data_IF_684005869366
#
_entry.id   IF_684005869366
#
_cell.length_a   1.000
_cell.length_b   1.000
_cell.length_c   1.000
_cell.angle_alpha   90.00
_cell.angle_beta   90.00
_cell.angle_gamma   90.00
#
_symmetry.space_group_name_H-M   'P 1'
#
loop_
_entity.id
_entity.type
_entity.pdbx_description
1 polymer ?
#
# COMPACT_ATOMS: atom_id res chain seq x y z
N UNK A 1 20.75 -5.29 -18.89
CA UNK A 1 20.47 -5.85 -18.18
C UNK A 1 19.33 -6.84 -17.91
N UNK A 2 18.69 -7.85 -18.29
CA UNK A 2 16.99 -8.33 -17.95
C UNK A 2 16.73 -8.51 -16.50
N UNK A 3 15.38 -8.45 -16.69
CA UNK A 3 14.50 -8.10 -15.34
C UNK A 3 13.68 -9.21 -15.79
N UNK A 4 12.78 -9.90 -14.38
CA UNK A 4 11.55 -10.60 -14.65
C UNK A 4 11.16 -9.31 -13.91
N UNK A 5 9.61 -9.03 -14.21
CA UNK A 5 8.63 -8.38 -13.89
C UNK A 5 7.02 -8.96 -13.70
N UNK A 6 6.36 -8.31 -12.79
CA UNK A 6 4.90 -8.65 -12.96
C UNK A 6 4.46 -7.95 -13.90
N UNK A 7 3.24 -8.53 -14.75
CA UNK A 7 2.48 -8.29 -15.62
C UNK A 7 1.17 -8.06 -15.55
N UNK A 8 0.60 -7.20 -15.91
CA UNK A 8 -0.92 -6.80 -16.13
C UNK A 8 -1.57 -6.89 -14.54
N UNK A 9 -0.96 -5.71 -13.32
CA UNK A 9 -1.25 -6.34 -12.08
C UNK A 9 -2.06 -4.97 -11.66
N UNK A 10 -2.87 -5.57 -11.08
CA UNK A 10 -4.01 -4.40 -10.47
C UNK A 10 -3.96 -4.78 -8.78
N UNK A 11 -4.08 -3.64 -7.94
CA UNK A 11 -4.33 -3.63 -6.60
C UNK A 11 -5.41 -2.84 -6.06
N UNK A 12 -6.03 -3.17 -4.74
CA UNK A 12 -6.51 -2.20 -4.00
C UNK A 12 -6.24 -2.33 -2.96
N UNK A 13 -5.49 -0.67 -2.28
CA UNK A 13 -5.06 -0.68 -0.77
C UNK A 13 -5.64 0.04 -0.05
N UNK A 14 -5.94 -0.64 1.18
CA UNK A 14 -6.60 0.41 2.17
C UNK A 14 -5.67 0.86 3.09
N UNK A 15 -5.73 2.00 3.26
CA UNK A 15 -4.80 2.61 4.38
C UNK A 15 -5.37 3.53 5.16
N UNK A 16 -5.17 4.20 6.36
CA UNK A 16 -4.86 5.03 7.12
C UNK A 16 -4.02 5.95 7.10
N UNK A 17 -3.83 7.06 7.97
CA UNK A 17 -2.61 8.00 8.40
C UNK A 17 -2.91 8.21 9.75
N UNK A 18 -1.75 8.21 10.67
CA UNK A 18 -1.09 8.70 11.71
C UNK A 18 -1.06 10.04 11.83
N UNK A 19 -0.65 11.00 12.91
CA UNK A 19 -0.03 12.33 13.14
C UNK A 19 0.77 11.68 13.68
N UNK A 20 1.96 12.27 13.44
CA UNK A 20 3.34 12.31 13.33
C UNK A 20 3.33 13.73 14.65
N UNK A 21 4.56 13.27 15.91
CA UNK A 21 4.66 14.17 16.87
C UNK A 21 5.36 15.67 16.07
N UNK A 22 5.79 15.79 14.53
CA UNK A 22 6.11 16.89 14.17
C UNK A 22 4.90 17.89 13.64
N UNK A 23 4.18 17.38 14.17
CA UNK A 23 2.80 18.48 13.59
C UNK A 23 2.59 19.62 14.53
N UNK A 24 2.18 20.75 13.53
CA UNK A 24 2.42 21.97 14.74
C UNK A 24 0.65 21.62 15.44
N UNK A 25 0.30 22.79 16.38
CA UNK A 25 -1.05 22.69 17.23
C UNK A 25 -2.23 23.07 16.02
N UNK A 26 -2.14 23.88 15.04
CA UNK A 26 -3.03 24.16 14.13
C UNK A 26 -3.60 23.38 12.62
N UNK A 27 -2.58 21.95 12.78
CA UNK A 27 -3.03 21.23 11.96
C UNK A 27 -4.06 19.59 12.57
N UNK A 28 -5.38 19.92 11.19
CA UNK A 28 -6.26 19.11 11.81
C UNK A 28 -6.28 18.26 10.81
N UNK A 29 -6.56 16.92 11.29
CA UNK A 29 -6.81 15.79 10.72
C UNK A 29 -7.64 15.76 9.44
N UNK A 30 -8.61 15.79 9.45
CA UNK A 30 -9.60 16.06 8.24
C UNK A 30 -9.14 17.20 7.31
N UNK A 31 -7.70 17.91 7.19
CA UNK A 31 -7.59 18.20 6.27
C UNK A 31 -6.36 17.55 5.72
N UNK A 32 -6.10 17.03 6.00
CA UNK A 32 -5.26 15.49 4.94
C UNK A 32 -5.93 14.67 4.14
N UNK A 33 -6.83 14.77 4.75
CA UNK A 33 -7.91 13.36 4.22
C UNK A 33 -8.69 13.96 3.10
N UNK A 34 -8.99 14.91 3.52
CA UNK A 34 -9.71 16.36 2.54
C UNK A 34 -8.97 16.61 1.33
N UNK A 35 -7.32 16.76 1.42
CA UNK A 35 -6.60 16.86 0.48
C UNK A 35 -6.48 15.52 -0.28
N UNK A 36 -6.23 14.55 0.20
CA UNK A 36 -6.09 13.19 0.10
C UNK A 36 -6.89 12.71 -1.19
N UNK A 37 -8.25 12.74 -0.79
CA UNK A 37 -9.57 12.43 -1.73
C UNK A 37 -9.77 13.28 -3.08
N UNK A 38 -9.62 14.60 -2.52
CA UNK A 38 -9.81 15.63 -3.80
C UNK A 38 -8.83 15.64 -4.73
N UNK A 39 -7.32 15.13 -4.33
CA UNK A 39 -6.42 14.79 -5.65
C UNK A 39 -6.68 13.73 -6.17
N UNK A 40 -7.03 12.40 -5.60
CA UNK A 40 -6.90 11.46 -5.78
C UNK A 40 -8.30 10.76 -7.07
N UNK A 41 -9.36 11.38 -6.51
CA UNK A 41 -10.40 11.97 -7.46
C UNK A 41 -10.33 12.64 -8.64
N UNK A 42 -9.53 13.64 -9.17
CA UNK A 42 -9.10 14.68 -9.80
C UNK A 42 -8.12 13.81 -10.77
N UNK A 43 -7.12 12.49 -9.96
CA UNK A 43 -6.32 11.46 -10.58
C UNK A 43 -5.16 12.67 -10.67
N UNK A 44 -4.93 13.91 -9.53
CA UNK A 44 -3.86 14.60 -9.45
C UNK A 44 -2.78 14.06 -8.26
N UNK A 45 -1.58 13.96 -8.21
CA UNK A 45 -0.58 13.54 -7.71
C UNK A 45 1.03 14.58 -7.84
N UNK A 46 1.77 14.99 -6.13
CA UNK A 46 2.68 15.46 -6.38
C UNK A 46 3.72 15.15 -7.70
N UNK A 47 3.79 13.83 -7.04
CA UNK A 47 4.74 12.74 -8.37
C UNK A 47 3.76 11.92 -9.17
N UNK A 48 4.02 11.56 -10.08
CA UNK A 48 3.47 10.14 -10.86
C UNK A 48 4.47 9.06 -10.10
N UNK A 49 2.66 8.09 -9.44
CA UNK A 49 3.14 7.11 -8.40
C UNK A 49 3.68 5.96 -9.67
N UNK A 50 4.69 5.07 -9.05
CA UNK A 50 5.10 4.29 -10.12
C UNK A 50 5.35 2.25 -8.84
N UNK A 51 4.72 1.85 -9.85
CA UNK A 51 4.75 -0.01 -8.98
C UNK A 51 6.10 -0.59 -9.24
N UNK A 52 6.41 -0.01 -8.30
CA UNK A 52 8.47 -0.79 -7.78
C UNK A 52 9.22 0.38 -8.38
N UNK A 53 9.23 0.86 -9.70
CA UNK A 53 10.31 1.31 -10.26
C UNK A 53 9.80 2.52 -11.05
N UNK A 54 10.73 3.59 -11.38
CA UNK A 54 10.54 4.66 -12.25
C UNK A 54 9.60 4.35 -13.43
N UNK A 55 10.07 3.15 -14.10
CA UNK A 55 10.02 2.62 -15.55
C UNK A 55 8.44 2.23 -15.41
N UNK A 56 8.17 2.18 -14.28
CA UNK A 56 6.55 1.56 -14.44
C UNK A 56 5.67 2.71 -13.66
N UNK A 57 4.62 3.72 -14.42
CA UNK A 57 3.98 4.41 -13.82
C UNK A 57 2.88 3.52 -13.70
N UNK A 58 2.15 3.64 -12.35
CA UNK A 58 0.80 3.11 -11.92
C UNK A 58 -0.32 4.19 -12.35
N UNK A 59 -1.18 3.55 -12.84
CA UNK A 59 -2.15 4.33 -12.86
C UNK A 59 -3.34 4.18 -11.36
N UNK A 60 -4.34 5.17 -11.27
CA UNK A 60 -4.97 5.02 -9.68
C UNK A 60 -6.28 5.50 -9.61
N UNK A 61 -7.22 4.86 -9.36
CA UNK A 61 -8.53 5.88 -9.24
C UNK A 61 -8.99 5.82 -7.75
N UNK A 62 -9.90 6.50 -6.94
CA UNK A 62 -10.09 6.39 -5.56
C UNK A 62 -11.50 5.54 -5.30
N UNK A 63 -11.39 4.43 -4.19
CA UNK A 63 -12.86 3.41 -4.15
C UNK A 63 -13.58 4.86 -3.52
N UNK A 64 -15.14 5.21 -3.66
CA UNK A 64 -15.80 5.67 -2.75
C UNK A 64 -16.03 4.85 -1.60
N UNK A 65 -15.89 5.65 -0.56
CA UNK A 65 -16.57 4.94 0.76
C UNK A 65 -17.55 3.78 0.24
N UNK A 66 -17.91 2.70 1.01
CA UNK A 66 -18.85 2.03 0.68
C UNK A 66 -19.53 1.38 -0.64
N UNK A 67 -18.43 1.82 -1.40
CA UNK A 67 -18.09 1.14 -3.12
C UNK A 67 -18.03 -0.54 -2.94
N UNK A 68 -18.43 -1.03 -3.54
CA UNK A 68 -17.82 -2.79 -3.55
C UNK A 68 -16.81 -2.23 -4.68
N UNK A 69 -15.64 -3.37 -3.71
CA UNK A 69 -14.62 -3.77 -4.23
C UNK A 69 -14.55 -4.41 -5.62
N UNK A 70 -13.46 -3.65 -6.02
CA UNK A 70 -13.63 -4.68 -7.64
C UNK A 70 -13.42 -5.86 -7.76
N UNK A 71 -14.16 -7.13 -8.23
CA UNK A 71 -13.87 -8.42 -7.66
C UNK A 71 -12.58 -8.64 -8.64
N UNK A 72 -12.04 -9.64 -7.67
CA UNK A 72 -10.63 -10.08 -8.11
C UNK A 72 -10.14 -10.69 -9.13
N UNK A 73 -9.77 -10.77 -10.44
CA UNK A 73 -9.57 -11.76 -11.42
C UNK A 73 -8.60 -13.15 -11.04
N UNK A 74 -8.89 -13.64 -9.60
CA UNK A 74 -8.24 -14.39 -9.24
C UNK A 74 -9.23 -15.86 -9.26
N UNK A 75 -8.18 -17.19 -9.78
CA UNK A 75 -9.40 -18.22 -9.23
C UNK A 75 -9.19 -18.58 -8.03
N UNK A 76 -10.35 -19.43 -7.58
CA UNK A 76 -10.79 -20.05 -6.14
C UNK A 76 -9.11 -20.72 -5.87
N UNK A 77 -8.27 -21.26 -6.80
CA UNK A 77 -7.31 -21.74 -6.30
C UNK A 77 -5.90 -21.11 -5.98
N UNK A 78 -6.36 -19.61 -6.41
CA UNK A 78 -5.47 -18.33 -5.93
C UNK A 78 -5.88 -17.48 -5.33
N UNK A 79 -7.01 -17.33 -5.04
CA UNK A 79 -7.49 -16.84 -3.43
C UNK A 79 -6.89 -16.86 -1.98
N UNK A 80 -6.24 -18.39 -1.94
CA UNK A 80 -5.50 -18.33 -0.67
C UNK A 80 -4.11 -18.49 -1.27
N UNK A 81 -3.20 -18.48 -0.64
CA UNK A 81 -1.73 -18.51 -0.82
C UNK A 81 -0.77 -17.86 0.16
N UNK A 82 0.29 -18.61 0.46
CA UNK A 82 1.48 -18.17 1.25
C UNK A 82 2.47 -18.15 0.61
N UNK A 83 3.03 -16.56 0.51
CA UNK A 83 3.94 -16.19 -0.67
C UNK A 83 5.30 -15.88 0.47
N UNK A 84 5.27 -16.48 1.88
CA UNK A 84 6.39 -16.64 2.61
C UNK A 84 6.77 -15.52 3.20
N UNK A 85 7.91 -14.87 3.14
CA UNK A 85 8.40 -13.68 4.14
C UNK A 85 8.87 -12.85 3.39
N UNK A 86 8.17 -11.12 3.15
CA UNK A 86 8.25 -10.50 1.35
C UNK A 86 8.37 -8.90 2.67
N UNK A 87 9.27 -8.05 1.92
CA UNK A 87 9.46 -7.05 2.74
C UNK A 87 8.13 -6.25 3.11
N UNK A 88 8.34 -5.80 3.97
CA UNK A 88 7.63 -5.09 5.04
C UNK A 88 7.39 -3.48 4.37
N UNK A 89 8.67 -2.57 5.23
CA UNK A 89 9.19 -1.44 4.69
C UNK A 89 10.55 -1.54 5.58
N UNK A 90 10.97 -0.10 5.38
CA UNK A 90 12.26 -0.09 5.54
C UNK A 90 12.34 0.97 6.31
N UNK A 91 13.34 0.70 7.28
CA UNK A 91 13.45 1.26 8.46
C UNK A 91 14.43 2.93 8.42
N UNK A 92 13.68 3.82 8.28
CA UNK A 92 14.22 5.19 7.16
C UNK A 92 14.70 6.00 8.56
N UNK A 93 14.06 5.97 9.59
CA UNK A 93 14.49 6.82 11.28
C UNK A 93 15.72 5.56 12.20
N UNK A 94 16.01 4.60 11.77
CA UNK A 94 17.00 4.01 12.20
C UNK A 94 17.93 3.65 11.11
N UNK A 95 18.51 2.75 10.69
CA UNK A 95 19.87 2.20 10.05
C UNK A 95 19.15 1.82 8.75
N UNK A 96 18.13 2.40 8.21
CA UNK A 96 17.88 2.06 6.70
C UNK A 96 17.34 0.14 6.68
N UNK A 97 17.86 -0.29 7.32
CA UNK A 97 17.32 -2.22 7.51
C UNK A 97 16.12 -2.48 6.82
N UNK A 98 15.79 -3.36 6.02
CA UNK A 98 14.48 -3.83 5.38
C UNK A 98 14.03 -4.63 6.44
N UNK A 99 12.76 -4.15 6.71
CA UNK A 99 11.96 -5.43 7.77
C UNK A 99 11.04 -6.18 6.45
N UNK A 100 10.69 -7.68 7.39
CA UNK A 100 10.21 -8.77 6.82
C UNK A 100 8.36 -9.29 7.66
N UNK A 101 7.85 -9.29 6.96
CA UNK A 101 6.27 -10.18 7.60
C UNK A 101 6.09 -11.79 6.50
N UNK A 102 5.95 -12.09 7.12
CA UNK A 102 5.02 -13.21 6.45
C UNK A 102 3.61 -13.02 5.60
N UNK A 103 3.81 -12.75 4.38
CA UNK A 103 2.77 -12.87 3.56
C UNK A 103 1.87 -13.69 3.17
N UNK A 104 0.57 -13.67 3.76
CA UNK A 104 -0.80 -14.86 3.47
C UNK A 104 -1.67 -14.06 3.21
N UNK A 105 -2.03 -14.49 1.38
CA UNK A 105 -3.11 -14.23 1.02
C UNK A 105 -4.53 -15.16 1.16
N UNK A 106 -5.41 -14.96 1.94
CA UNK A 106 -6.90 -15.38 2.21
C UNK A 106 -8.18 -14.16 1.60
N UNK A 107 -8.50 -15.10 0.98
CA UNK A 107 -9.84 -14.58 0.00
C UNK A 107 -9.19 -13.61 -1.17
N UNK A 108 -8.09 -13.38 -1.38
CA UNK A 108 -7.75 -12.33 -2.25
C UNK A 108 -7.34 -11.63 -1.62
N UNK A 109 -7.49 -11.32 -0.39
CA UNK A 109 -6.56 -10.32 0.67
C UNK A 109 -5.61 -10.46 1.66
N UNK A 110 -4.65 -9.70 1.49
CA UNK A 110 -3.24 -9.30 2.19
C UNK A 110 -3.29 -8.17 3.53
N UNK A 111 -3.60 -9.03 5.05
CA UNK A 111 -3.44 -8.46 5.90
C UNK A 111 -2.01 -8.05 6.55
N UNK A 112 -1.79 -6.75 6.15
CA UNK A 112 -0.81 -6.53 6.55
C UNK A 112 -0.28 -5.54 8.01
N UNK A 113 0.26 -6.45 8.80
CA UNK A 113 0.63 -6.60 10.42
C UNK A 113 1.41 -4.83 10.83
N UNK A 114 1.07 -3.80 11.99
CA UNK A 114 1.23 -2.76 11.87
C UNK A 114 2.90 -2.97 12.41
N UNK A 115 3.58 -1.88 12.23
CA UNK A 115 4.95 -1.65 11.64
C UNK A 115 5.44 -2.23 13.44
N UNK A 116 4.87 -2.41 14.59
CA UNK A 116 5.03 -2.15 15.72
C UNK A 116 5.21 -3.81 16.12
N UNK A 117 4.03 -4.59 15.29
CA UNK A 117 3.54 -5.78 15.55
C UNK A 117 4.93 -6.71 15.65
N UNK A 118 5.41 -7.64 16.55
CA UNK A 118 5.78 -8.83 16.38
C UNK A 118 5.99 -9.93 15.41
N UNK A 119 5.22 -9.90 14.97
CA UNK A 119 5.01 -10.73 13.51
C UNK A 119 5.95 -9.88 12.02
N UNK A 120 6.51 -8.53 12.23
CA UNK A 120 7.60 -7.78 11.43
C UNK A 120 8.93 -7.98 12.14
N UNK A 121 9.43 -8.79 11.29
CA UNK A 121 10.74 -9.51 11.51
C UNK A 121 12.28 -8.18 10.37
N UNK A 122 12.81 -7.74 11.49
CA UNK A 122 14.60 -7.25 10.61
C UNK A 122 15.25 -8.38 10.80
#
# INVERSE_FOLDING_TARGET
RASTVLRDVGYVIEAHYDMTDGVGAEEHPGKHISIFNRRAEAGQCFHQPCMGTREFPAAFALLPEGAALPAPSLTDSERNRDFGWMLHDIDFAGDKSPRFFRAEMKNGMIEVPSWQSGEVKA
#
